data_IF_359939804737
#
_entry.id   IF_359939804737
#
_cell.length_a   1.000
_cell.length_b   1.000
_cell.length_c   1.000
_cell.angle_alpha   90.00
_cell.angle_beta   90.00
_cell.angle_gamma   90.00
#
_symmetry.space_group_name_H-M   'P 1'
#
loop_
_entity.id
_entity.type
_entity.pdbx_description
1 polymer ?
#
# COMPACT_ATOMS: atom_id res chain seq x y z
N UNK A 1 -4.19 -4.83 -9.63
CA UNK A 1 -3.59 -4.04 -10.18
C UNK A 1 -2.84 -3.49 -9.11
N UNK A 2 -1.08 -2.71 -9.83
CA UNK A 2 -0.36 -2.38 -8.59
C UNK A 2 0.11 -1.31 -8.70
N UNK A 3 -0.28 -0.38 -7.38
CA UNK A 3 0.02 1.07 -6.80
C UNK A 3 1.23 0.67 -5.83
N UNK A 4 2.38 2.05 -6.09
CA UNK A 4 2.97 2.78 -5.27
C UNK A 4 2.53 3.57 -4.07
N UNK A 5 2.61 3.02 -3.27
CA UNK A 5 2.16 3.84 -1.72
C UNK A 5 3.59 4.82 -1.43
N UNK A 6 3.47 6.24 -1.32
CA UNK A 6 5.06 6.48 -0.66
C UNK A 6 4.08 7.17 0.64
N UNK A 7 4.52 7.28 2.29
CA UNK A 7 4.70 7.49 2.90
C UNK A 7 5.72 8.11 4.01
N UNK A 8 5.65 8.82 4.93
CA UNK A 8 7.16 9.60 5.68
C UNK A 8 7.19 8.40 6.92
N UNK A 9 8.44 8.57 7.28
CA UNK A 9 8.79 7.79 8.61
C UNK A 9 8.11 7.98 9.97
N UNK A 10 7.20 9.07 9.91
CA UNK A 10 6.48 9.64 10.99
C UNK A 10 4.86 8.62 10.95
N UNK A 11 4.85 8.10 9.29
CA UNK A 11 3.25 7.00 9.65
C UNK A 11 3.15 5.69 10.04
N UNK A 12 2.43 5.83 11.40
CA UNK A 12 3.19 4.38 12.22
C UNK A 12 1.87 3.17 11.47
N UNK A 13 1.23 3.52 10.59
CA UNK A 13 0.20 2.69 9.76
C UNK A 13 1.40 1.96 8.78
N UNK A 14 2.26 2.96 8.04
CA UNK A 14 3.38 3.04 7.05
C UNK A 14 4.06 1.88 7.30
N UNK A 15 4.83 2.05 8.40
CA UNK A 15 5.80 1.38 9.55
C UNK A 15 5.29 0.35 9.96
N UNK A 16 3.72 0.10 10.61
CA UNK A 16 3.61 -1.53 11.02
C UNK A 16 3.57 -2.26 9.71
N UNK A 17 2.59 -1.86 8.05
CA UNK A 17 2.79 -3.00 7.30
C UNK A 17 4.00 -2.87 6.74
N UNK A 18 5.39 -2.02 6.63
CA UNK A 18 6.83 -2.45 6.39
C UNK A 18 7.27 -3.88 6.97
N UNK A 19 6.63 -3.61 8.56
CA UNK A 19 7.78 -4.31 9.33
C UNK A 19 6.93 -6.06 9.20
N UNK A 20 5.48 -6.10 9.32
CA UNK A 20 4.85 -7.19 9.13
C UNK A 20 4.97 -7.82 7.80
N UNK A 21 4.94 -6.93 6.89
CA UNK A 21 5.65 -7.74 5.63
C UNK A 21 7.38 -7.97 5.54
N UNK A 22 8.03 -7.28 6.43
CA UNK A 22 9.20 -8.24 6.59
C UNK A 22 9.40 -9.27 7.59
N UNK A 23 8.76 -9.47 8.08
CA UNK A 23 8.52 -10.81 9.00
C UNK A 23 8.07 -11.74 8.40
N UNK A 24 6.35 -11.66 8.21
CA UNK A 24 5.40 -12.16 7.65
C UNK A 24 5.79 -13.07 6.18
N UNK A 25 7.03 -11.92 5.85
CA UNK A 25 6.83 -12.03 3.91
C UNK A 25 5.59 -11.88 3.03
N UNK A 26 4.28 -11.69 4.22
CA UNK A 26 3.14 -10.87 3.26
C UNK A 26 2.21 -9.93 4.07
N UNK A 27 1.26 -9.05 3.50
CA UNK A 27 0.89 -8.22 4.36
C UNK A 27 -0.63 -7.80 3.58
N UNK A 28 -1.39 -8.24 4.24
CA UNK A 28 -2.81 -8.09 3.88
C UNK A 28 -3.07 -6.42 4.04
N UNK A 29 -3.60 -5.00 2.66
CA UNK A 29 -3.96 -4.19 2.39
C UNK A 29 -5.34 -3.81 2.47
N UNK A 30 -5.73 -3.04 3.47
CA UNK A 30 -7.26 -2.59 3.29
C UNK A 30 -7.59 -1.93 4.45
N UNK A 31 -8.75 -1.30 4.89
CA UNK A 31 -9.78 -1.23 6.06
C UNK A 31 -10.43 -1.68 6.17
N UNK A 32 -10.97 -1.20 7.97
CA UNK A 32 -11.43 -2.46 8.32
C UNK A 32 -12.93 -3.17 7.48
N UNK A 33 -12.73 -4.35 7.79
CA UNK A 33 -13.10 -5.49 7.41
C UNK A 33 -13.13 -5.93 5.82
N UNK A 34 -12.22 -5.34 5.40
CA UNK A 34 -12.48 -5.11 3.73
C UNK A 34 -10.99 -5.16 3.35
N UNK A 35 -10.65 -6.49 2.59
CA UNK A 35 -9.10 -6.54 2.09
C UNK A 35 -9.34 -6.30 0.90
N UNK A 36 -8.68 -5.45 0.46
CA UNK A 36 -8.33 -4.35 -0.84
C UNK A 36 -7.09 -5.33 -1.70
N UNK A 37 -6.21 -5.83 -0.68
CA UNK A 37 -5.09 -6.15 -1.60
C UNK A 37 -3.76 -6.94 -1.37
N UNK A 38 -2.84 -6.70 -1.38
CA UNK A 38 -1.61 -7.14 -0.74
C UNK A 38 -0.20 -6.61 -1.10
N UNK A 39 0.36 -6.29 -0.05
CA UNK A 39 1.68 -5.83 -0.43
C UNK A 39 2.56 -6.75 -0.88
N UNK A 40 3.28 -6.41 -1.98
CA UNK A 40 4.39 -7.59 -2.91
C UNK A 40 5.37 -7.19 -2.31
N UNK A 41 6.00 -5.19 -1.86
CA UNK A 41 7.43 -5.21 -1.84
C UNK A 41 7.24 -3.92 -1.01
N UNK A 42 7.91 -3.99 0.12
CA UNK A 42 7.97 -3.02 1.45
C UNK A 42 9.24 -2.86 1.21
N UNK A 43 9.77 -1.60 1.33
CA UNK A 43 11.28 -0.79 1.79
C UNK A 43 11.03 0.17 2.25
N UNK A 44 12.19 0.13 2.98
CA UNK A 44 12.72 1.33 4.06
C UNK A 44 13.41 2.77 3.19
N UNK A 45 13.48 3.61 2.86
CA UNK A 45 14.32 4.31 2.42
C UNK A 45 14.42 5.33 3.39
N UNK A 46 15.58 6.60 3.34
CA UNK A 46 15.91 7.65 3.88
C UNK A 46 14.65 8.47 4.68
N UNK A 47 14.05 8.83 3.51
CA UNK A 47 12.75 9.64 3.53
C UNK A 47 11.76 8.76 4.20
N UNK A 48 11.52 7.63 4.28
CA UNK A 48 10.13 7.11 4.70
C UNK A 48 9.82 5.50 3.70
N UNK A 49 8.69 5.10 3.75
CA UNK A 49 8.42 3.89 3.62
C UNK A 49 7.67 4.00 1.78
N UNK A 50 8.03 2.66 1.12
CA UNK A 50 7.47 2.40 0.10
C UNK A 50 6.88 1.20 -0.42
N UNK A 51 5.42 1.33 -0.64
CA UNK A 51 4.94 0.26 -0.20
C UNK A 51 4.40 0.06 -1.76
N UNK A 52 4.94 -1.01 -2.50
CA UNK A 52 3.94 -1.55 -3.44
C UNK A 52 2.78 -2.77 -3.38
N UNK A 53 1.69 -2.27 -4.02
CA UNK A 53 0.48 -2.98 -2.76
C UNK A 53 0.08 -3.80 -4.68
N UNK A 54 -0.59 -5.41 -4.52
CA UNK A 54 -1.19 -5.31 -5.55
C UNK A 54 -3.03 -5.64 -5.22
N UNK A 55 -3.43 -4.86 -5.68
CA UNK A 55 -5.14 -4.11 -5.54
C UNK A 55 -6.05 -5.17 -6.13
N UNK A 56 -6.59 -6.31 -5.66
CA UNK A 56 -7.31 -6.89 -6.41
C UNK A 56 -8.78 -6.57 -6.17
N UNK A 57 -9.22 -5.94 -5.07
CA UNK A 57 -10.80 -5.58 -4.59
C UNK A 57 -11.43 -4.79 -6.01
N UNK A 58 -12.47 -5.36 -6.81
CA UNK A 58 -12.98 -4.94 -7.90
C UNK A 58 -13.40 -2.97 -7.52
N UNK A 59 -13.95 -2.68 -6.41
CA UNK A 59 -14.61 -1.66 -5.92
C UNK A 59 -13.16 -0.46 -5.69
N UNK A 60 -11.65 -0.98 -5.55
CA UNK A 60 -10.75 -0.50 -5.22
C UNK A 60 -10.14 -0.27 -6.15
N UNK A 61 -10.30 -0.98 -7.32
CA UNK A 61 -9.75 -0.87 -9.17
C UNK A 61 -10.62 0.41 -9.67
N UNK A 62 -11.82 -0.10 -9.47
CA UNK A 62 -12.85 1.32 -9.71
C UNK A 62 -12.60 2.31 -9.43
N UNK A 63 -12.61 2.67 -7.95
CA UNK A 63 -12.52 3.89 -7.51
C UNK A 63 -10.86 4.27 -7.97
N UNK A 64 -10.16 4.10 -8.04
CA UNK A 64 -8.63 4.37 -8.46
C UNK A 64 -8.73 5.24 -9.73
N UNK A 65 -9.23 4.45 -10.72
CA UNK A 65 -9.87 4.43 -12.25
C UNK A 65 -10.33 5.51 -11.88
N UNK A 66 -11.77 5.89 -11.19
CA UNK A 66 -12.34 7.27 -11.09
C UNK A 66 -11.63 8.64 -10.68
N UNK A 67 -10.22 8.73 -10.39
CA UNK A 67 -9.52 9.46 -10.05
C UNK A 67 -9.16 10.14 -11.27
N UNK A 68 -8.61 11.19 -11.76
CA UNK A 68 -8.05 11.69 -12.85
C UNK A 68 -6.70 11.61 -11.91
N UNK A 69 -5.62 10.90 -12.74
CA UNK A 69 -4.50 10.90 -13.10
C UNK A 69 -4.11 12.63 -12.38
N UNK A 70 -3.51 12.79 -11.47
CA UNK A 70 -2.92 14.53 -11.43
C UNK A 70 -1.30 14.41 -11.77
N UNK A 71 -1.97 15.41 -13.03
CA UNK A 71 -1.22 15.13 -13.90
C UNK A 71 -0.35 16.62 -13.19
N UNK A 72 1.61 16.01 -12.74
CA UNK A 72 2.12 17.29 -12.04
C UNK A 72 3.29 16.73 -12.75
#
# INVERSE_FOLDING_TARGET
>A
MLVRIRSDLSDPGAREMYLRFKDEGFCPFGVKDLHLGFVREATETTSGYVLTVDISHPAAIKYLHSKPQAEG
#
